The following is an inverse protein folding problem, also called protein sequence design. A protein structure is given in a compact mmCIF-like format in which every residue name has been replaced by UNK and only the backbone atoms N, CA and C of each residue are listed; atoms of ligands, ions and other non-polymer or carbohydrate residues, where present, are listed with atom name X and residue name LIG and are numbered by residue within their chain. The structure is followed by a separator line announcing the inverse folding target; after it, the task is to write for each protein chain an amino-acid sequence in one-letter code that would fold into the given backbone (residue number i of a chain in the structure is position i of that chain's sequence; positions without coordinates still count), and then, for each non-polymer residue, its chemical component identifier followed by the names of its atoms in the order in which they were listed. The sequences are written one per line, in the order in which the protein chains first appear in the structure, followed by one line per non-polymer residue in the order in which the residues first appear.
data_IF_065820006001
#
_entry.id   IF_065820006001
#
_cell.length_a   1.000
_cell.length_b   1.000
_cell.length_c   1.000
_cell.angle_alpha   90.00
_cell.angle_beta   90.00
_cell.angle_gamma   90.00
#
_symmetry.space_group_name_H-M   'P 1'
#
loop_
_entity.id
_entity.type
_entity.pdbx_description
1 polymer ?
#
# COMPACT_ATOMS: atom_id res chain seq x y z
N UNK A 1 -41.76 29.62 21.39
CA UNK A 1 -40.19 29.79 21.40
C UNK A 1 -39.36 28.65 20.21
N UNK A 2 -38.77 29.30 19.04
CA UNK A 2 -38.44 28.29 18.39
C UNK A 2 -36.88 27.84 18.71
N UNK A 3 -36.89 26.43 18.33
CA UNK A 3 -35.70 26.26 18.13
C UNK A 3 -34.43 26.39 17.29
N UNK A 4 -33.48 26.57 17.97
CA UNK A 4 -32.21 27.18 17.39
C UNK A 4 -30.82 26.03 17.78
N UNK A 5 -30.37 25.71 17.02
CA UNK A 5 -29.06 25.13 17.31
C UNK A 5 -28.49 24.20 17.58
N UNK A 6 -27.67 23.37 17.53
CA UNK A 6 -26.47 23.35 16.90
C UNK A 6 -26.07 21.64 16.24
N UNK A 7 -25.99 21.39 14.83
CA UNK A 7 -25.53 20.36 14.30
C UNK A 7 -23.85 20.41 14.04
N UNK A 8 -22.65 19.76 14.62
CA UNK A 8 -21.55 19.53 14.81
C UNK A 8 -21.05 18.59 14.11
N UNK A 9 -20.84 19.64 12.93
CA UNK A 9 -20.12 18.90 11.73
C UNK A 9 -19.54 20.40 10.76
N UNK A 10 -18.47 20.86 11.63
CA UNK A 10 -17.57 21.87 10.90
C UNK A 10 -15.83 21.71 11.39
N UNK A 11 -15.38 20.35 12.14
CA UNK A 11 -14.03 20.61 12.67
C UNK A 11 -13.33 19.85 11.83
N UNK A 12 -13.01 19.09 10.92
CA UNK A 12 -12.36 18.17 10.31
C UNK A 12 -11.76 18.97 9.35
N UNK A 13 -12.49 20.40 8.61
CA UNK A 13 -11.96 21.36 7.46
C UNK A 13 -10.52 22.10 7.67
N UNK A 14 -10.52 21.91 9.21
CA UNK A 14 -8.96 22.97 9.17
C UNK A 14 -7.65 21.87 9.85
N UNK A 15 -7.87 20.98 9.37
CA UNK A 15 -6.94 19.76 9.38
C UNK A 15 -5.63 19.58 8.21
N UNK A 16 -6.08 20.05 6.66
CA UNK A 16 -5.90 19.53 5.99
C UNK A 16 -4.80 21.15 5.10
N UNK A 17 -3.37 21.16 4.84
CA UNK A 17 -2.75 22.32 4.52
C UNK A 17 -3.72 22.15 2.61
N UNK A 18 -3.17 23.53 2.26
CA UNK A 18 -3.90 23.76 1.02
C UNK A 18 -3.08 23.25 -0.15
N UNK A 19 -3.87 22.59 -1.05
CA UNK A 19 -3.44 22.15 -2.02
C UNK A 19 -2.04 22.84 -2.90
N UNK A 20 -0.91 21.93 -3.15
CA UNK A 20 -0.07 22.61 -3.85
C UNK A 20 0.10 21.47 -5.01
N UNK A 21 0.73 21.80 -6.10
CA UNK A 21 0.25 22.22 -7.25
C UNK A 21 -0.08 21.08 -8.02
N UNK A 22 -0.82 21.15 -9.12
CA UNK A 22 -0.86 20.25 -10.45
C UNK A 22 0.68 19.28 -11.01
N UNK A 23 0.72 18.27 -10.86
CA UNK A 23 1.28 17.36 -11.38
C UNK A 23 0.46 17.03 -12.19
N UNK A 24 0.43 16.84 -13.47
CA UNK A 24 -0.60 16.13 -14.61
C UNK A 24 0.56 14.61 -14.85
N UNK A 25 1.11 14.32 -13.98
CA UNK A 25 1.09 12.60 -13.80
C UNK A 25 0.90 12.05 -13.18
N UNK A 26 -0.59 10.92 -14.10
CA UNK A 26 -1.37 9.91 -13.73
C UNK A 26 -0.26 9.57 -12.44
N UNK A 27 -0.29 9.15 -11.49
CA UNK A 27 0.29 8.51 -10.29
C UNK A 27 0.07 7.15 -10.50
N UNK A 28 -1.41 6.73 -11.15
CA UNK A 28 -2.12 5.06 -11.23
C UNK A 28 -2.10 5.29 -12.79
N UNK A 29 -1.61 4.20 -13.37
CA UNK A 29 -1.68 3.99 -14.80
C UNK A 29 -2.59 3.23 -15.36
N UNK A 30 -3.34 3.45 -16.26
CA UNK A 30 -4.30 2.49 -17.20
C UNK A 30 -4.33 1.21 -16.68
N UNK A 31 -5.62 0.54 -16.70
CA UNK A 31 -5.73 -0.69 -16.28
C UNK A 31 -4.97 -2.00 -17.25
N UNK A 32 -5.10 -1.36 -18.54
CA UNK A 32 -4.49 -2.02 -19.60
C UNK A 32 -2.98 -2.14 -19.46
N UNK A 33 -2.17 -1.22 -18.62
CA UNK A 33 -0.34 -1.14 -18.40
C UNK A 33 -0.53 -2.35 -17.23
N UNK A 34 -1.54 -1.33 -16.24
CA UNK A 34 -1.07 -2.71 -15.14
C UNK A 34 -1.40 -3.97 -15.47
N UNK A 35 -2.37 -4.74 -16.19
CA UNK A 35 -2.51 -5.71 -16.42
C UNK A 35 -0.91 -6.29 -17.38
N UNK A 36 -0.59 -5.47 -18.06
CA UNK A 36 0.29 -5.85 -18.91
C UNK A 36 1.50 -6.17 -17.60
N UNK A 37 1.91 -5.01 -16.66
CA UNK A 37 2.80 -5.36 -15.70
C UNK A 37 2.76 -6.60 -15.08
N UNK A 38 1.64 -7.11 -14.81
CA UNK A 38 1.76 -8.48 -13.88
C UNK A 38 1.94 -9.67 -15.12
N UNK A 39 1.21 -9.67 -16.13
CA UNK A 39 1.63 -10.52 -17.58
C UNK A 39 3.11 -10.61 -17.46
N UNK A 40 4.01 -9.42 -17.40
CA UNK A 40 5.58 -9.68 -17.61
C UNK A 40 5.78 -9.99 -16.39
N UNK A 41 5.41 -9.80 -15.30
CA UNK A 41 6.25 -9.86 -13.85
C UNK A 41 5.70 -11.87 -13.91
N UNK A 42 4.52 -12.19 -14.17
CA UNK A 42 4.22 -13.67 -13.85
C UNK A 42 4.84 -14.50 -14.64
N UNK A 43 5.32 -13.92 -16.06
CA UNK A 43 6.29 -14.57 -17.09
C UNK A 43 7.54 -14.71 -16.34
N UNK A 44 8.20 -13.90 -16.27
CA UNK A 44 9.58 -13.46 -15.75
C UNK A 44 9.75 -14.29 -14.26
N UNK A 45 9.17 -14.15 -13.59
CA UNK A 45 8.77 -14.98 -12.17
C UNK A 45 8.64 -16.63 -12.44
N UNK A 46 7.60 -16.83 -13.30
CA UNK A 46 7.66 -17.97 -13.21
C UNK A 46 6.33 -18.86 -11.87
N UNK A 47 5.06 -17.86 -11.50
CA UNK A 47 4.70 -17.73 -11.10
C UNK A 47 2.71 -18.58 -10.88
N UNK A 48 2.62 -18.56 -12.52
CA UNK A 48 1.75 -19.51 -12.53
C UNK A 48 0.90 -18.93 -12.96
N UNK A 49 0.58 -17.67 -12.65
CA UNK A 49 -1.18 -17.20 -13.04
C UNK A 49 -1.08 -17.55 -14.20
N UNK A 50 -2.67 -18.17 -14.44
CA UNK A 50 -3.09 -18.90 -15.48
C UNK A 50 -3.68 -17.28 -16.47
N UNK A 51 -3.45 -17.72 -17.87
CA UNK A 51 -4.41 -17.21 -18.40
C UNK A 51 -5.53 -16.54 -18.36
N UNK A 52 -6.07 -17.94 -17.74
CA UNK A 52 -7.71 -17.56 -17.44
C UNK A 52 -8.12 -16.69 -16.61
N UNK A 53 -7.23 -16.74 -15.26
CA UNK A 53 -7.34 -15.76 -14.21
C UNK A 53 -7.31 -14.30 -14.51
N UNK A 54 -6.15 -13.61 -16.04
CA UNK A 54 -6.39 -12.61 -16.20
C UNK A 54 -7.09 -12.28 -17.17
N UNK A 55 -7.94 -13.62 -18.09
CA UNK A 55 -9.55 -13.13 -18.78
C UNK A 55 -10.39 -12.96 -18.20
N UNK A 56 -10.67 -13.80 -16.50
CA UNK A 56 -11.38 -13.23 -15.49
C UNK A 56 -11.13 -12.41 -14.64
N UNK A 57 -10.48 -11.12 -14.96
CA UNK A 57 -10.30 -9.87 -14.54
C UNK A 57 -11.66 -9.00 -14.94
N UNK A 58 -12.41 -8.70 -13.87
CA UNK A 58 -13.46 -7.80 -13.78
C UNK A 58 -13.03 -6.45 -14.41
N UNK A 59 -14.33 -5.74 -14.16
CA UNK A 59 -14.26 -4.40 -14.55
C UNK A 59 -13.68 -3.68 -13.62
N UNK A 60 -12.63 -2.42 -13.76
CA UNK A 60 -12.52 -1.64 -12.77
C UNK A 60 -14.22 -0.59 -12.42
N UNK A 61 -13.86 -0.88 -10.60
CA UNK A 61 -14.54 0.19 -10.19
C UNK A 61 -14.49 1.39 -10.92
N UNK A 62 -15.76 2.10 -10.33
CA UNK A 62 -15.26 3.96 -10.29
C UNK A 62 -15.05 4.54 -9.40
N UNK A 63 -14.15 5.65 -9.07
CA UNK A 63 -14.19 6.54 -7.94
C UNK A 63 -15.32 7.72 -8.30
N UNK A 64 -15.96 7.65 -6.80
CA UNK A 64 -17.15 8.71 -6.70
C UNK A 64 -16.58 9.88 -6.33
N UNK A 65 -17.65 10.46 -6.62
CA UNK A 65 -17.27 12.27 -6.19
C UNK A 65 -16.57 12.08 -4.34
N UNK A 66 -17.23 10.63 -3.55
CA UNK A 66 -16.67 11.39 -2.32
C UNK A 66 -15.74 9.94 -2.13
N UNK A 67 -15.15 9.21 -2.81
CA UNK A 67 -14.13 8.42 -2.77
C UNK A 67 -12.53 9.78 -3.53
N UNK A 68 -12.68 11.25 -4.27
CA UNK A 68 -12.33 12.02 -4.60
C UNK A 68 -11.90 12.74 -3.53
N UNK A 69 -13.16 13.37 -2.70
CA UNK A 69 -13.00 13.88 -1.38
C UNK A 69 -12.33 13.45 -0.33
N UNK A 70 -12.49 12.30 0.08
CA UNK A 70 -11.35 11.58 0.57
C UNK A 70 -10.07 11.38 0.43
N UNK A 71 -9.64 11.62 -0.96
CA UNK A 71 -8.46 11.59 -1.43
C UNK A 71 -7.85 10.35 -2.01
N UNK A 72 -8.71 9.48 -2.55
CA UNK A 72 -8.54 8.70 -3.22
C UNK A 72 -8.18 8.95 -4.64
N UNK A 73 -7.20 8.47 -5.39
CA UNK A 73 -6.39 9.04 -6.26
C UNK A 73 -6.22 8.42 -7.80
N UNK A 74 -6.72 7.24 -7.48
CA UNK A 74 -6.89 6.44 -8.66
C UNK A 74 -7.28 4.85 -8.59
N UNK A 75 -7.54 3.65 -9.04
CA UNK A 75 -7.63 2.05 -9.05
C UNK A 75 -6.29 1.46 -9.33
N UNK A 76 -5.71 0.80 -8.58
CA UNK A 76 -4.91 -0.41 -8.91
C UNK A 76 -5.32 -1.63 -8.77
N UNK A 77 -4.62 -2.42 -9.37
CA UNK A 77 -5.10 -4.05 -9.72
C UNK A 77 -3.72 -4.82 -8.87
N UNK A 78 -3.91 -5.63 -8.25
CA UNK A 78 -3.29 -6.42 -7.38
C UNK A 78 -3.72 -8.12 -7.49
N UNK A 79 -2.77 -8.70 -6.94
CA UNK A 79 -3.01 -10.12 -7.11
C UNK A 79 -2.93 -11.07 -5.71
N UNK A 80 -3.86 -11.56 -4.95
CA UNK A 80 -3.67 -12.53 -3.95
C UNK A 80 -3.06 -13.98 -4.18
N UNK A 81 -1.78 -13.89 -3.75
CA UNK A 81 -1.35 -15.19 -3.99
C UNK A 81 -1.52 -16.08 -2.49
N UNK A 82 -1.44 -17.54 -2.22
CA UNK A 82 -1.60 -18.50 -1.62
C UNK A 82 -2.90 -18.33 -1.07
N UNK A 83 -2.85 -19.37 0.04
CA UNK A 83 -4.14 -19.54 0.85
C UNK A 83 -3.71 -19.60 2.69
N UNK A 84 -4.78 -18.15 3.27
CA UNK A 84 -4.44 -18.34 4.89
C UNK A 84 -5.19 -19.02 5.49
N UNK A 85 -5.53 -20.30 4.76
CA UNK A 85 -6.32 -21.53 5.36
C UNK A 85 -7.72 -20.52 6.03
N UNK A 86 -8.19 -19.52 6.06
CA UNK A 86 -9.66 -19.11 5.87
C UNK A 86 -10.07 -18.90 4.22
N UNK A 87 -9.79 -19.51 3.25
CA UNK A 87 -9.80 -18.79 2.02
C UNK A 87 -9.48 -18.12 1.54
N UNK A 88 -8.77 -17.21 2.24
CA UNK A 88 -8.09 -15.11 2.02
C UNK A 88 -6.64 -15.47 1.19
N UNK A 89 -6.19 -14.55 0.69
CA UNK A 89 -4.94 -14.49 0.34
C UNK A 89 -3.91 -14.30 1.45
N UNK A 90 -2.60 -15.43 1.17
CA UNK A 90 -1.43 -15.37 1.94
C UNK A 90 -1.11 -13.87 2.25
N UNK A 91 -1.15 -12.51 2.87
CA UNK A 91 -0.83 -11.61 2.67
C UNK A 91 0.87 -11.56 2.85
N UNK A 92 1.11 -12.17 3.35
CA UNK A 92 2.98 -11.88 3.71
C UNK A 92 3.79 -12.34 2.79
N UNK A 93 3.30 -13.54 2.09
CA UNK A 93 3.24 -14.20 0.71
C UNK A 93 3.24 -13.08 -0.48
N UNK A 94 2.04 -12.67 -0.63
CA UNK A 94 1.29 -11.63 -1.41
C UNK A 94 2.79 -10.66 -1.51
N UNK A 95 2.92 -9.79 -0.94
CA UNK A 95 4.12 -8.90 -0.43
C UNK A 95 5.91 -9.41 -0.60
N UNK A 96 5.56 -10.97 -0.34
CA UNK A 96 7.11 -11.71 -0.72
C UNK A 96 7.39 -11.37 -1.63
N UNK A 97 6.19 -11.92 -2.62
CA UNK A 97 6.19 -12.43 -4.07
C UNK A 97 6.92 -10.80 -5.16
N UNK A 98 5.67 -9.61 -4.63
CA UNK A 98 6.17 -8.73 -5.15
C UNK A 98 7.61 -8.00 -4.63
N UNK A 99 7.99 -8.30 -3.76
CA UNK A 99 9.61 -7.99 -3.24
C UNK A 99 10.69 -8.62 -3.86
N UNK A 100 10.80 -9.79 -4.11
CA UNK A 100 11.57 -10.93 -4.82
C UNK A 100 11.43 -10.15 -6.31
N UNK A 101 10.50 -10.39 -6.93
CA UNK A 101 10.50 -9.56 -8.51
C UNK A 101 11.24 -8.44 -8.33
N UNK A 102 11.20 -7.65 -7.82
CA UNK A 102 11.91 -6.31 -7.36
C UNK A 102 13.45 -6.53 -7.29
N UNK A 103 13.97 -7.43 -6.59
CA UNK A 103 15.16 -7.75 -6.17
C UNK A 103 15.78 -8.68 -7.79
N UNK A 104 15.10 -9.15 -8.21
CA UNK A 104 15.67 -9.79 -9.30
C UNK A 104 15.15 -8.41 -10.26
N UNK A 105 15.08 -7.77 -10.74
CA UNK A 105 14.63 -6.73 -12.06
C UNK A 105 15.74 -5.31 -11.67
N UNK A 106 15.97 -4.89 -10.45
CA UNK A 106 16.47 -4.16 -9.31
C UNK A 106 17.99 -4.41 -9.33
N UNK A 107 18.16 -5.71 -9.40
CA UNK A 107 19.84 -6.42 -8.56
C UNK A 107 20.31 -5.67 -7.19
N UNK A 108 21.08 -5.10 -7.88
CA UNK A 108 21.94 -4.33 -6.97
C UNK A 108 21.35 -3.07 -6.25
N UNK A 109 20.23 -2.46 -7.00
CA UNK A 109 19.76 -0.88 -6.88
C UNK A 109 18.46 -1.58 -5.79
N UNK A 110 18.13 -2.81 -5.51
CA UNK A 110 17.09 -3.17 -4.20
C UNK A 110 17.94 -3.01 -2.71
N UNK A 111 17.41 -2.65 -1.69
CA UNK A 111 18.05 -3.18 -0.46
C UNK A 111 17.05 -3.31 0.62
N UNK A 112 17.18 -4.31 1.57
CA UNK A 112 16.16 -4.65 2.65
C UNK A 112 17.26 -4.58 3.91
N UNK A 113 16.45 -4.05 4.78
CA UNK A 113 16.59 -4.16 5.85
C UNK A 113 17.03 -5.78 6.65
N UNK A 114 17.74 -6.43 7.28
CA UNK A 114 18.21 -7.42 8.07
C UNK A 114 16.64 -8.17 9.14
N UNK A 115 16.05 -6.96 9.49
CA UNK A 115 15.08 -7.00 10.54
C UNK A 115 13.61 -7.67 10.01
N UNK A 116 13.80 -7.47 8.29
CA UNK A 116 12.39 -8.30 7.74
C UNK A 116 13.26 -9.63 7.04
N UNK A 117 12.15 -10.40 7.35
CA UNK A 117 11.85 -11.82 7.23
C UNK A 117 10.40 -12.07 6.82
N UNK A 118 10.31 -12.35 5.49
CA UNK A 118 9.05 -12.66 5.22
C UNK A 118 8.29 -14.38 5.37
N UNK A 119 9.81 -14.95 5.47
CA UNK A 119 9.83 -16.43 5.75
C UNK A 119 9.84 -16.73 7.15
N UNK A 120 9.29 -15.96 8.19
CA UNK A 120 9.47 -15.32 9.70
C UNK A 120 8.06 -14.96 10.21
N UNK A 121 7.27 -16.06 10.06
CA UNK A 121 6.01 -15.78 10.47
C UNK A 121 5.58 -14.79 11.95
N UNK A 122 6.62 -15.55 12.53
CA UNK A 122 6.66 -14.38 14.45
C UNK A 122 7.18 -13.54 14.69
N UNK A 123 8.05 -13.18 13.43
CA UNK A 123 8.76 -11.56 13.10
C UNK A 123 8.06 -10.70 12.12
N UNK A 124 6.97 -11.46 11.18
CA UNK A 124 6.40 -10.53 9.86
C UNK A 124 5.13 -11.22 9.73
N UNK A 125 4.13 -10.37 9.89
CA UNK A 125 2.47 -10.73 9.79
C UNK A 125 1.83 -9.73 9.24
N UNK A 126 0.85 -9.81 8.80
CA UNK A 126 -0.86 -9.31 8.76
C UNK A 126 -1.01 -8.83 9.94
N UNK A 127 -0.80 -7.66 10.29
CA UNK A 127 -1.57 -6.83 12.03
C UNK A 127 -3.08 -7.35 12.01
N UNK A 128 -3.00 -7.72 13.60
CA UNK A 128 -4.48 -8.29 14.33
C UNK A 128 -5.64 -7.29 13.71
N UNK A 129 -6.42 -7.58 13.09
CA UNK A 129 -7.88 -6.60 13.13
C UNK A 129 -7.14 -6.40 11.31
N UNK A 130 -6.70 -6.40 10.51
CA UNK A 130 -6.45 -6.11 9.38
C UNK A 130 -7.17 -6.62 8.29
N UNK A 131 -7.78 -6.26 7.50
CA UNK A 131 -8.87 -6.88 6.79
C UNK A 131 -7.89 -8.09 5.67
N UNK A 132 -8.72 -9.59 6.02
CA UNK A 132 -7.56 -10.29 4.73
C UNK A 132 -7.89 -9.82 3.19
N UNK A 133 -7.14 -10.41 2.68
CA UNK A 133 -7.17 -10.10 1.31
C UNK A 133 -7.90 -10.66 0.01
N UNK A 134 -8.43 -10.37 -0.56
CA UNK A 134 -8.86 -11.61 -1.77
C UNK A 134 -8.18 -12.65 -2.37
N UNK A 135 -8.45 -14.08 -2.55
CA UNK A 135 -7.27 -14.40 -3.58
C UNK A 135 -7.55 -13.84 -5.32
N UNK A 136 -6.30 -14.08 -5.73
CA UNK A 136 -6.04 -13.86 -7.50
C UNK A 136 -6.45 -12.41 -7.07
N UNK A 137 -6.77 -12.32 -8.76
CA UNK A 137 -7.17 -10.24 -8.89
C UNK A 137 -7.96 -9.97 -8.26
N UNK A 138 -7.85 -8.45 -8.17
CA UNK A 138 -8.43 -7.76 -7.07
C UNK A 138 -8.21 -6.23 -7.65
N UNK A 139 -9.22 -5.21 -7.38
CA UNK A 139 -9.15 -3.75 -7.33
C UNK A 139 -8.77 -3.03 -6.25
N UNK A 140 -8.22 -2.35 -5.53
CA UNK A 140 -8.33 -1.39 -4.74
C UNK A 140 -8.17 -0.14 -5.62
N UNK A 141 -9.02 0.80 -4.85
CA UNK A 141 -9.18 2.57 -4.69
C UNK A 141 -7.92 2.86 -3.48
N UNK A 142 -6.70 3.52 -4.64
CA UNK A 142 -5.47 4.17 -3.79
C UNK A 142 -5.71 5.60 -3.38
N UNK A 143 -5.11 5.40 -2.37
CA UNK A 143 -4.83 6.95 -1.39
C UNK A 143 -3.58 6.73 -1.13
N UNK A 144 -2.63 7.34 -2.01
CA UNK A 144 -1.40 7.91 -1.95
C UNK A 144 -0.73 7.84 -0.08
N UNK A 145 -1.27 8.46 0.55
CA UNK A 145 -0.72 8.56 2.29
C UNK A 145 -0.71 10.28 2.28
N UNK A 146 -0.30 11.57 1.36
CA UNK A 146 -0.31 12.68 1.89
C UNK A 146 -0.89 13.08 3.19
N UNK A 147 -2.26 13.11 3.11
CA UNK A 147 -3.23 13.40 4.18
C UNK A 147 -2.80 12.86 5.60
N UNK A 148 -1.94 11.80 5.66
CA UNK A 148 -1.45 11.15 6.87
C UNK A 148 0.04 11.25 7.16
N UNK A 149 0.43 12.48 6.51
CA UNK A 149 2.22 12.25 6.94
C UNK A 149 2.49 12.86 8.53
N UNK A 150 1.21 13.72 9.03
CA UNK A 150 1.23 14.67 10.32
C UNK A 150 0.85 13.17 11.23
N UNK A 151 0.53 12.28 10.93
CA UNK A 151 -0.36 11.08 12.08
C UNK A 151 0.83 10.04 12.61
N UNK A 152 0.62 9.49 13.63
CA UNK A 152 1.15 7.85 13.33
C UNK A 152 0.84 7.04 13.33
N UNK A 153 1.09 5.91 12.98
CA UNK A 153 0.85 4.50 12.11
C UNK A 153 -0.38 4.24 13.13
N UNK A 154 -0.48 4.48 14.44
CA UNK A 154 -1.19 3.77 15.73
C UNK A 154 -2.53 4.61 15.81
N UNK A 155 -2.28 6.02 15.25
CA UNK A 155 -3.51 7.15 15.40
C UNK A 155 -3.99 6.76 13.87
N UNK A 156 -3.72 6.86 12.91
CA UNK A 156 -4.32 6.36 11.46
C UNK A 156 -5.06 5.01 11.45
N UNK A 157 -4.35 3.57 12.28
CA UNK A 157 -5.41 2.66 12.09
C UNK A 157 -6.43 2.74 12.77
N UNK A 158 -6.63 3.54 13.77
CA UNK A 158 -7.70 4.04 14.27
C UNK A 158 -8.93 4.33 13.53
N UNK A 159 -8.43 5.18 12.48
CA UNK A 159 -9.57 5.45 11.15
C UNK A 159 -10.31 4.27 9.95
N UNK A 160 -9.82 3.04 10.22
CA UNK A 160 -9.40 2.00 9.60
C UNK A 160 -10.85 1.27 9.42
N UNK A 161 -12.11 2.23 9.79
CA UNK A 161 -13.38 1.51 9.99
C UNK A 161 -13.91 1.18 8.16
N UNK A 162 -13.30 1.61 7.58
CA UNK A 162 -14.11 1.87 6.05
C UNK A 162 -12.84 1.84 4.48
N UNK A 163 -11.85 2.18 5.54
CA UNK A 163 -10.48 1.87 4.34
C UNK A 163 -9.83 0.49 5.58
N UNK A 164 -8.79 0.19 4.76
CA UNK A 164 -7.40 -0.28 4.87
C UNK A 164 -6.14 0.28 5.23
N UNK A 165 -5.37 -0.36 5.97
CA UNK A 165 -3.80 0.02 5.29
C UNK A 165 -3.79 -0.84 4.33
N UNK A 166 -2.51 0.21 3.09
CA UNK A 166 -1.63 -0.88 2.78
C UNK A 166 -0.83 -1.78 3.14
N UNK A 167 -0.81 -3.00 2.96
CA UNK A 167 0.13 -4.68 2.75
C UNK A 167 0.72 -4.61 2.26
N UNK A 168 0.65 -6.39 1.31
CA UNK A 168 1.08 -6.42 -0.01
C UNK A 168 0.27 -4.98 -1.33
N UNK A 169 -0.18 -4.53 -0.95
CA UNK A 169 -0.68 -3.65 -2.16
C UNK A 169 0.39 -2.53 -2.53
N UNK A 170 0.55 -1.93 -1.15
CA UNK A 170 2.15 -0.84 -1.56
C UNK A 170 3.25 -1.22 -2.25
N UNK A 171 3.51 -3.15 -1.59
CA UNK A 171 4.78 -3.26 -2.49
C UNK A 171 4.30 -3.83 -4.22
N UNK A 172 3.07 -4.37 -4.18
CA UNK A 172 2.78 -4.40 -5.79
C UNK A 172 2.91 -3.45 -6.46
N UNK A 173 2.20 -2.29 -5.69
CA UNK A 173 2.12 -0.99 -6.56
C UNK A 173 3.56 -0.65 -7.19
N UNK A 174 4.38 -0.83 -6.22
CA UNK A 174 5.84 0.01 -6.14
C UNK A 174 7.07 -0.75 -7.04
N UNK A 175 6.69 -2.29 -7.20
CA UNK A 175 7.57 -3.35 -7.59
C UNK A 175 7.13 -3.83 -9.31
N UNK A 176 5.60 -3.58 -9.28
CA UNK A 176 5.30 -4.60 -10.22
C UNK A 176 4.27 -3.60 -11.08
N UNK A 177 3.81 -2.63 -10.93
CA UNK A 177 2.61 -2.30 -11.48
C UNK A 177 3.20 -0.28 -11.92
N UNK A 178 3.22 0.37 -10.73
CA UNK A 178 3.82 1.54 -10.80
C UNK A 178 5.08 1.91 -10.57
N UNK A 179 6.09 1.24 -11.47
CA UNK A 179 7.58 1.45 -11.20
C UNK A 179 8.22 2.60 -11.54
N UNK A 180 7.64 3.29 -11.79
CA UNK A 180 7.64 5.07 -11.68
C UNK A 180 7.58 5.74 -10.84
N UNK A 181 6.94 5.45 -10.09
CA UNK A 181 6.70 6.06 -8.34
C UNK A 181 7.83 5.71 -7.98
N UNK A 182 8.65 4.83 -7.33
CA UNK A 182 10.04 4.57 -6.80
C UNK A 182 10.85 6.17 -7.38
N UNK A 183 10.84 5.95 -8.48
CA UNK A 183 11.72 7.06 -9.06
C UNK A 183 11.26 8.70 -8.82
N UNK A 184 10.29 8.91 -8.69
CA UNK A 184 9.27 10.44 -8.10
C UNK A 184 9.77 10.30 -6.51
N UNK A 185 9.30 9.55 -5.80
CA UNK A 185 9.93 9.28 -3.99
C UNK A 185 11.54 9.98 -4.39
N UNK A 186 12.67 9.56 -4.80
CA UNK A 186 13.73 9.48 -5.06
C UNK A 186 14.36 11.15 -5.32
N UNK A 187 13.35 11.65 -6.08
CA UNK A 187 13.48 13.38 -6.87
C UNK A 187 12.23 13.63 -5.36
N UNK A 188 11.98 13.23 -4.30
CA UNK A 188 11.14 14.28 -3.45
C UNK A 188 10.16 14.94 -3.89
N UNK A 189 9.03 13.79 -4.54
CA UNK A 189 8.05 14.46 -5.22
C UNK A 189 7.02 13.85 -4.74
N UNK A 190 7.36 12.32 -3.65
CA UNK A 190 6.30 12.03 -3.35
C UNK A 190 6.95 10.94 -2.30
N UNK A 191 5.72 11.51 -0.61
CA UNK A 191 6.67 10.57 0.11
C UNK A 191 6.98 9.44 0.14
N UNK A 192 7.61 8.56 0.92
CA UNK A 192 7.86 7.40 1.38
C UNK A 192 6.62 6.65 1.69
N UNK A 193 6.38 5.41 1.81
CA UNK A 193 5.39 4.83 2.31
C UNK A 193 5.31 4.01 3.37
N UNK A 194 4.50 4.25 4.36
CA UNK A 194 4.28 3.01 5.73
C UNK A 194 3.24 2.42 5.05
N UNK A 195 3.64 0.88 5.01
CA UNK A 195 2.42 0.00 5.05
C UNK A 195 1.97 -0.31 6.17
N UNK A 196 1.05 0.10 6.47
CA UNK A 196 0.34 0.25 7.87
C UNK A 196 -0.31 -1.46 8.55
N UNK A 197 -0.97 -1.50 7.34
CA UNK A 197 -1.30 -3.33 7.63
C UNK A 197 -0.08 -4.24 7.84
N UNK A 198 1.19 -3.87 7.77
CA UNK A 198 1.73 -4.95 8.31
C UNK A 198 2.37 -4.82 9.72
N UNK A 199 2.50 -5.78 10.33
CA UNK A 199 3.39 -5.67 11.84
C UNK A 199 4.53 -6.55 11.75
N UNK A 200 5.45 -5.70 11.83
CA UNK A 200 7.16 -6.20 11.95
C UNK A 200 7.43 -6.47 13.97
N UNK A 201 8.18 -7.54 14.43
CA UNK A 201 9.13 -7.72 15.34
C UNK A 201 10.39 -8.23 15.55
N UNK A 202 10.77 -7.22 15.07
CA UNK A 202 12.48 -7.50 14.50
C UNK A 202 13.29 -8.18 15.41
N UNK A 203 12.67 -8.95 16.90
CA UNK A 203 13.26 -9.62 17.53
C UNK A 203 12.45 -11.02 17.77
N UNK A 204 11.15 -11.03 17.16
CA UNK A 204 10.27 -11.98 17.31
C UNK A 204 9.24 -11.53 18.14
N UNK A 205 8.16 -12.99 18.48
CA UNK A 205 6.98 -13.09 19.16
C UNK A 205 6.44 -11.97 20.36
N UNK A 206 7.29 -11.79 21.02
CA UNK A 206 7.00 -10.48 22.38
C UNK A 206 7.36 -9.69 21.76
N UNK A 207 8.41 -9.01 20.87
CA UNK A 207 9.03 -7.82 20.71
C UNK A 207 7.88 -6.32 20.92
N UNK A 208 8.24 -5.54 20.86
CA UNK A 208 7.43 -4.48 20.04
C UNK A 208 6.61 -4.34 18.55
N UNK A 209 6.16 -3.83 18.10
CA UNK A 209 5.31 -4.12 16.61
C UNK A 209 5.78 -2.65 16.25
N UNK A 210 6.65 -2.84 14.96
CA UNK A 210 6.85 -2.15 13.81
C UNK A 210 6.35 -1.93 13.28
N UNK A 211 6.48 -1.40 11.93
CA UNK A 211 5.51 -1.54 10.78
C UNK A 211 6.42 -1.51 9.57
N UNK A 212 6.07 -2.26 8.42
CA UNK A 212 7.01 -2.17 7.21
C UNK A 212 7.04 -0.95 6.53
N UNK A 213 8.03 -0.25 6.27
CA UNK A 213 8.13 1.08 5.06
C UNK A 213 8.88 0.73 4.16
N UNK A 214 8.43 1.54 2.96
CA UNK A 214 9.27 1.12 1.29
C UNK A 214 9.34 2.56 1.31
N UNK A 215 10.85 3.07 0.69
CA UNK A 215 11.27 3.89 0.06
C UNK A 215 12.20 3.80 -1.07
N UNK A 216 12.35 4.86 -1.09
CA UNK A 216 13.83 5.27 -2.50
C UNK A 216 14.14 6.41 -2.31
N UNK A 217 15.27 6.21 -2.38
CA UNK A 217 16.84 7.14 -2.15
C UNK A 217 17.64 7.52 -3.13
N UNK A 218 18.29 7.59 -4.33
CA UNK A 218 19.18 7.99 -4.98
C UNK A 218 19.03 6.59 -5.71
N UNK A 219 17.83 6.41 -5.99
CA UNK A 219 17.20 5.01 -7.32
C UNK A 219 17.30 4.13 -6.69
N UNK A 220 17.93 3.71 -5.40
CA UNK A 220 17.61 2.65 -4.85
C UNK A 220 16.71 2.48 -3.66
N UNK A 221 15.89 1.55 -4.30
CA UNK A 221 14.65 0.91 -3.59
C UNK A 221 14.84 0.30 -2.67
N UNK A 222 14.04 1.00 -1.19
CA UNK A 222 14.51 0.40 0.09
C UNK A 222 13.22 -0.45 0.73
N UNK A 223 13.74 -0.97 1.36
CA UNK A 223 12.87 -1.75 2.62
C UNK A 223 12.89 -2.19 4.19
N UNK A 224 12.08 -1.08 4.97
CA UNK A 224 13.27 -1.12 6.13
C UNK A 224 11.63 -1.03 6.55
N UNK A 225 12.04 -0.66 8.25
CA UNK A 225 10.87 -1.12 9.61
C UNK A 225 10.43 0.70 9.93
N UNK A 226 9.82 0.84 10.58
CA UNK A 226 9.36 2.50 11.17
C UNK A 226 8.51 2.29 12.44
N UNK A 227 9.01 2.79 13.61
CA UNK A 227 7.92 2.92 14.51
C UNK A 227 6.64 2.81 14.66
N UNK A 228 5.55 2.41 14.92
CA UNK A 228 3.84 2.86 15.14
C UNK A 228 3.73 4.33 15.47
N UNK A 229 3.99 4.37 16.53
CA UNK A 229 4.29 5.42 17.27
C UNK A 229 5.40 7.13 17.05
N UNK A 230 5.86 6.50 16.37
CA UNK A 230 6.81 7.64 15.76
C UNK A 230 5.91 7.99 14.39
N UNK A 231 6.15 9.85 14.62
CA UNK A 231 5.93 10.55 12.93
C UNK A 231 7.20 10.60 12.06
N UNK A 232 7.13 10.48 11.19
CA UNK A 232 8.27 10.17 10.01
C UNK A 232 7.18 11.74 9.03
N UNK A 233 7.38 12.63 9.27
CA UNK A 233 6.98 13.88 8.08
C UNK A 233 7.46 13.99 6.80
N UNK A 234 8.39 12.36 6.01
CA UNK A 234 8.93 12.41 4.98
C UNK A 234 8.12 11.07 4.43
N UNK A 235 7.42 10.68 5.09
CA UNK A 235 6.62 9.19 4.84
C UNK A 235 4.67 9.66 4.86
N UNK A 236 4.32 9.49 4.02
CA UNK A 236 2.73 8.61 4.04
C UNK A 236 2.62 7.49 4.08
N UNK A 237 1.25 7.61 4.80
CA UNK A 237 0.47 6.10 5.24
C UNK A 237 -0.81 5.43 4.07
N UNK A 238 -0.37 5.07 3.04
CA UNK A 238 -1.12 4.78 1.81
C UNK A 238 -2.30 4.25 2.37
N UNK A 239 -3.57 4.12 2.06
CA UNK A 239 -4.32 3.17 2.08
C UNK A 239 -5.36 2.81 0.79
N UNK A 240 -5.90 1.72 1.26
CA UNK A 240 -6.67 1.27 0.15
C UNK A 240 -7.98 0.91 0.68
N UNK A 241 -9.03 0.96 -0.25
CA UNK A 241 -10.52 0.41 -0.31
C UNK A 241 -11.05 -0.44 -1.16
N UNK A 242 -11.31 -1.59 -1.08
CA UNK A 242 -11.89 -2.84 -1.97
C UNK A 242 -13.45 -2.68 -2.33
#
# INVERSE_FOLDING_TARGET
MKWNEMTPVNWLGRLFPPKKPEFTEHVILPIEEQIKAWRRANKKMNWDIGEKEFEGIDSPPSLTDSDLEQGFVGIALFYGFGDDSAGHADSVLSGKMAWDYACKILKNRAWQSPHIDFDKPDSFRLRPGARPRPRGFYFGKIQTGERFQRMTVSEVRRYFNSVTGCGPEGLQLLCITHTHIPDMMSERKMPFMILADYDVAPHGYNDFFDTLQIFSSNRILGLGIGNVDQNYPGFGIPTVRF
#
